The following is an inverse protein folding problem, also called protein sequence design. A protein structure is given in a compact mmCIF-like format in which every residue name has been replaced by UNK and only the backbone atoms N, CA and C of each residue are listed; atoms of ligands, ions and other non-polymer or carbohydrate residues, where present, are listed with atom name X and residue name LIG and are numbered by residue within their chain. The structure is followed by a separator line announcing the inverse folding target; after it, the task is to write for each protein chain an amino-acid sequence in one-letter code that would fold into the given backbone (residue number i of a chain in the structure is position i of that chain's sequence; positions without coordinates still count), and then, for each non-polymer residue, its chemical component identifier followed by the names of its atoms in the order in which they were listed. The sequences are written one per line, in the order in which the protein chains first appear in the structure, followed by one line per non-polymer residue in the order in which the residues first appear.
data_IF_865617986621
#
_entry.id   IF_865617986621
#
_cell.length_a   1.000
_cell.length_b   1.000
_cell.length_c   1.000
_cell.angle_alpha   90.00
_cell.angle_beta   90.00
_cell.angle_gamma   90.00
#
_symmetry.space_group_name_H-M   'P 1'
#
loop_
_entity.id
_entity.type
_entity.pdbx_description
1 polymer ?
#
# COMPACT_ATOMS: atom_id res chain seq x y z
N UNK A 1 -23.57 40.79 -84.36
CA UNK A 1 -23.24 41.47 -83.37
C UNK A 1 -22.19 40.78 -82.62
N UNK A 2 -21.37 41.36 -81.91
CA UNK A 2 -20.55 41.28 -80.60
C UNK A 2 -19.38 40.14 -80.88
N UNK A 3 -18.19 40.93 -80.69
CA UNK A 3 -17.05 41.72 -80.23
C UNK A 3 -16.57 40.42 -79.21
N UNK A 4 -15.18 40.67 -79.48
CA UNK A 4 -13.53 40.44 -78.91
C UNK A 4 -14.04 41.02 -77.90
N UNK A 5 -13.43 40.46 -76.36
CA UNK A 5 -12.51 40.65 -75.39
C UNK A 5 -12.15 40.08 -74.63
N UNK A 6 -10.54 39.99 -74.84
CA UNK A 6 -9.34 39.46 -73.68
C UNK A 6 -9.82 40.12 -72.24
N UNK A 7 -9.35 39.06 -71.35
CA UNK A 7 -9.30 39.77 -70.09
C UNK A 7 -8.23 39.11 -68.79
N UNK A 8 -7.28 39.44 -68.19
CA UNK A 8 -6.20 39.82 -68.13
C UNK A 8 -6.10 39.29 -66.25
N UNK A 9 -5.07 38.27 -65.53
CA UNK A 9 -4.90 38.21 -64.50
C UNK A 9 -4.73 38.66 -63.26
N UNK A 10 -4.91 37.98 -62.06
CA UNK A 10 -4.74 38.62 -60.72
C UNK A 10 -4.07 37.00 -59.90
N UNK A 11 -2.50 37.27 -59.72
CA UNK A 11 -2.24 36.43 -59.03
C UNK A 11 -2.46 36.63 -56.83
N UNK A 12 -3.34 36.23 -56.52
CA UNK A 12 -3.00 36.33 -55.29
C UNK A 12 -1.78 35.66 -54.40
N UNK A 13 -0.91 35.86 -54.04
CA UNK A 13 0.14 35.66 -53.30
C UNK A 13 -0.35 35.92 -51.56
N UNK A 14 -1.43 34.99 -50.66
CA UNK A 14 -1.23 34.73 -49.46
C UNK A 14 0.08 34.67 -48.66
N UNK A 15 1.19 35.57 -48.50
CA UNK A 15 1.99 35.30 -47.11
C UNK A 15 0.78 35.41 -46.11
N UNK A 16 0.86 33.90 -45.77
CA UNK A 16 0.38 33.73 -44.68
C UNK A 16 0.78 33.12 -43.81
N UNK A 17 1.29 34.29 -42.43
CA UNK A 17 2.45 33.87 -40.88
C UNK A 17 2.18 32.72 -40.70
N UNK A 18 2.52 31.35 -40.71
CA UNK A 18 2.78 30.47 -40.05
C UNK A 18 3.32 30.99 -38.33
N UNK A 19 2.26 30.72 -37.73
CA UNK A 19 2.23 30.48 -36.51
C UNK A 19 2.29 28.97 -36.30
N UNK A 20 3.08 28.88 -36.24
CA UNK A 20 3.39 27.01 -35.72
C UNK A 20 2.48 26.83 -34.54
N UNK A 21 0.71 26.38 -34.75
CA UNK A 21 0.33 25.99 -33.68
C UNK A 21 0.96 24.46 -33.26
N UNK A 22 1.73 25.11 -32.24
CA UNK A 22 2.19 24.06 -31.49
C UNK A 22 0.86 22.89 -31.07
N UNK A 23 0.94 21.62 -31.70
CA UNK A 23 -0.41 21.07 -31.63
C UNK A 23 -0.55 20.47 -30.32
N UNK A 24 -1.25 21.03 -29.41
CA UNK A 24 -1.68 20.30 -28.22
C UNK A 24 -2.10 18.73 -28.27
N UNK A 25 -1.32 18.28 -28.06
CA UNK A 25 -1.61 16.74 -27.89
C UNK A 25 -3.22 16.64 -26.66
N UNK A 26 -3.79 16.82 -27.44
CA UNK A 26 -5.67 16.62 -26.54
C UNK A 26 -5.12 15.43 -25.58
N UNK A 27 -5.35 15.81 -24.61
CA UNK A 27 -5.44 15.40 -23.10
C UNK A 27 -6.78 13.98 -23.84
N UNK A 28 -6.52 12.84 -23.39
CA UNK A 28 -6.99 11.37 -23.84
C UNK A 28 -7.39 10.71 -23.06
N UNK A 29 -8.41 9.77 -22.25
CA UNK A 29 -8.92 8.63 -21.52
C UNK A 29 -8.11 7.96 -21.99
N UNK A 30 -7.16 7.18 -21.06
CA UNK A 30 -6.58 5.64 -20.78
C UNK A 30 -7.46 5.03 -19.75
N UNK A 31 -8.03 3.62 -20.12
CA UNK A 31 -8.30 2.30 -19.40
C UNK A 31 -6.72 2.23 -18.56
N UNK A 32 -6.54 2.18 -17.36
CA UNK A 32 -5.54 1.65 -16.57
C UNK A 32 -5.75 0.05 -15.69
N UNK A 33 -4.76 -0.55 -15.85
CA UNK A 33 -4.86 -1.34 -14.43
C UNK A 33 -3.94 -1.07 -13.22
N UNK A 34 -4.12 -1.83 -12.09
CA UNK A 34 -3.25 -1.18 -11.14
C UNK A 34 -2.48 -2.18 -10.25
N UNK A 35 -1.38 -2.45 -10.30
CA UNK A 35 -0.78 -3.20 -9.11
C UNK A 35 -0.08 -2.48 -8.20
N UNK A 36 0.79 -3.44 -7.54
CA UNK A 36 1.85 -2.84 -6.42
C UNK A 36 3.30 -3.82 -6.22
N UNK A 37 4.51 -2.91 -6.30
CA UNK A 37 5.16 -3.55 -5.85
C UNK A 37 5.97 -2.71 -4.29
N UNK A 38 6.58 -4.01 -3.84
CA UNK A 38 7.31 -3.13 -2.53
C UNK A 38 8.71 -3.11 -2.88
N UNK A 39 9.32 -1.42 -2.31
CA UNK A 39 10.33 -1.36 -2.35
C UNK A 39 11.16 -2.61 -1.47
N UNK A 40 11.81 -2.99 -1.71
CA UNK A 40 13.30 -3.80 -0.96
C UNK A 40 13.64 -3.31 0.61
N UNK A 41 12.56 -3.14 1.10
CA UNK A 41 12.73 -2.14 2.47
C UNK A 41 12.03 -3.32 3.88
N UNK A 42 12.71 -4.19 4.65
CA UNK A 42 12.25 -3.91 5.87
C UNK A 42 13.63 -4.83 6.57
N UNK A 43 14.02 -3.81 7.60
CA UNK A 43 14.96 -4.40 8.71
C UNK A 43 14.31 -5.20 9.99
N UNK A 44 15.01 -6.03 10.18
CA UNK A 44 14.89 -6.90 11.24
C UNK A 44 15.96 -6.80 12.37
N UNK A 45 15.11 -6.97 13.22
CA UNK A 45 15.55 -6.67 14.88
C UNK A 45 16.79 -8.05 15.77
N UNK A 46 16.08 -9.16 15.05
CA UNK A 46 16.81 -10.30 15.19
C UNK A 46 17.63 -10.94 14.33
N UNK A 47 19.31 -10.55 15.27
CA UNK A 47 20.02 -11.53 14.01
C UNK A 47 20.17 -12.65 14.03
N UNK A 48 20.39 -13.19 12.78
CA UNK A 48 20.33 -14.34 12.25
C UNK A 48 19.49 -15.90 12.28
N UNK A 49 17.94 -15.02 11.84
CA UNK A 49 16.91 -16.63 11.17
C UNK A 49 16.19 -16.28 10.21
N UNK A 50 17.15 -17.58 9.55
CA UNK A 50 16.09 -17.99 8.24
C UNK A 50 14.42 -17.90 8.40
N UNK A 51 13.75 -17.84 9.68
CA UNK A 51 12.56 -18.22 9.72
C UNK A 51 11.81 -16.30 9.23
N UNK A 52 12.41 -15.59 9.29
CA UNK A 52 11.76 -14.11 8.52
C UNK A 52 12.13 -14.37 7.36
N UNK A 53 13.58 -14.72 6.93
CA UNK A 53 13.54 -14.73 5.43
C UNK A 53 12.37 -15.16 4.61
N UNK A 54 12.46 -16.81 5.11
CA UNK A 54 11.50 -17.64 4.63
C UNK A 54 10.09 -17.25 4.91
N UNK A 55 9.72 -16.29 5.86
CA UNK A 55 8.21 -15.94 6.31
C UNK A 55 7.56 -14.47 5.18
N UNK A 56 8.71 -13.56 4.72
CA UNK A 56 9.09 -12.48 3.89
C UNK A 56 8.66 -13.05 2.50
N UNK A 57 9.79 -13.92 2.20
CA UNK A 57 9.64 -14.57 1.05
C UNK A 57 8.41 -15.22 0.47
N UNK A 58 8.30 -16.08 1.61
CA UNK A 58 7.02 -17.26 1.17
C UNK A 58 5.30 -16.84 0.98
N UNK A 59 5.30 -15.36 1.93
CA UNK A 59 3.89 -14.70 2.25
C UNK A 59 3.86 -13.34 1.77
N UNK A 60 5.19 -12.70 2.43
CA UNK A 60 5.07 -11.17 1.78
C UNK A 60 5.23 -10.87 -0.09
N UNK A 61 6.31 -11.49 -0.12
CA UNK A 61 6.80 -11.42 -1.44
C UNK A 61 6.23 -11.93 -2.64
N UNK A 62 5.32 -13.06 -2.33
CA UNK A 62 4.28 -13.46 -3.06
C UNK A 62 2.62 -12.97 -2.54
N UNK A 63 2.21 -11.79 -2.17
CA UNK A 63 1.12 -10.91 -2.01
C UNK A 63 0.52 -11.67 -0.96
N UNK A 64 0.46 -12.69 -0.57
CA UNK A 64 -0.19 -13.79 0.07
C UNK A 64 -0.90 -12.80 1.00
N UNK A 65 0.16 -12.43 2.03
CA UNK A 65 -0.64 -11.75 3.15
C UNK A 65 -0.26 -10.27 2.76
N UNK A 66 -1.01 -9.61 1.67
CA UNK A 66 -1.12 -8.33 1.75
C UNK A 66 -3.09 -7.95 1.73
N UNK A 67 -3.35 -6.82 1.96
CA UNK A 67 -4.28 -6.55 1.73
C UNK A 67 -5.27 -6.67 0.02
N UNK A 68 -6.65 -7.24 0.18
CA UNK A 68 -7.10 -7.26 -1.30
C UNK A 68 -7.65 -5.88 -2.05
N UNK A 69 -7.68 -4.59 -1.35
CA UNK A 69 -8.42 -3.80 -1.61
C UNK A 69 -7.53 -2.61 -1.11
N UNK A 70 -7.74 -1.48 -2.18
CA UNK A 70 -7.31 0.02 -2.20
C UNK A 70 -8.43 1.13 -2.42
N UNK A 71 -7.36 2.51 -1.90
CA UNK A 71 -8.58 3.08 -1.58
C UNK A 71 -7.23 4.89 -2.47
N UNK A 72 -7.40 4.77 -3.37
CA UNK A 72 -6.47 6.17 -3.80
C UNK A 72 -7.27 6.94 -4.36
N UNK A 73 -6.27 8.65 -4.06
CA UNK A 73 -6.51 9.36 -4.38
C UNK A 73 -5.69 9.61 -5.63
N UNK A 74 -6.01 9.96 -7.24
CA UNK A 74 -5.25 10.44 -8.37
C UNK A 74 -5.48 11.99 -8.46
N UNK A 75 -4.43 12.95 -7.98
CA UNK A 75 -4.72 14.93 -8.34
C UNK A 75 -3.82 14.88 -9.96
N UNK A 76 -4.70 15.49 -11.15
CA UNK A 76 -3.36 15.65 -11.95
C UNK A 76 -3.21 17.11 -11.83
N UNK A 77 -1.55 17.16 -11.87
CA UNK A 77 -0.97 18.11 -11.61
C UNK A 77 -1.28 19.63 -12.50
N UNK A 78 -1.67 19.36 -13.75
CA UNK A 78 -1.66 20.33 -14.43
C UNK A 78 -2.96 21.14 -14.56
N UNK A 79 -4.34 20.16 -14.51
CA UNK A 79 -5.74 20.22 -14.13
C UNK A 79 -6.10 20.82 -12.37
N UNK A 80 -5.42 19.87 -11.49
CA UNK A 80 -5.67 19.64 -10.79
C UNK A 80 -6.97 19.23 -9.86
N UNK A 81 -7.51 18.43 -10.60
CA UNK A 81 -8.43 17.60 -10.73
C UNK A 81 -8.26 16.03 -9.87
N UNK A 82 -8.91 15.81 -9.38
CA UNK A 82 -8.20 14.78 -7.95
C UNK A 82 -9.78 13.60 -8.64
N UNK A 83 -9.56 12.62 -8.70
CA UNK A 83 -10.34 11.19 -8.69
C UNK A 83 -9.78 10.17 -7.47
N UNK A 84 -11.04 9.97 -6.70
CA UNK A 84 -10.44 8.85 -5.59
C UNK A 84 -11.22 7.36 -6.04
N UNK A 85 -10.67 6.60 -5.85
CA UNK A 85 -10.71 4.98 -6.81
C UNK A 85 -10.91 4.08 -5.85
N UNK A 86 -11.47 3.18 -5.03
CA UNK A 86 -11.97 2.24 -4.46
C UNK A 86 -11.62 0.91 -5.46
N UNK A 87 -11.14 0.02 -5.04
CA UNK A 87 -11.36 -1.16 -6.24
C UNK A 87 -10.40 -2.89 -5.10
N UNK A 88 -10.26 -3.52 -5.91
CA UNK A 88 -9.36 -5.06 -5.11
C UNK A 88 -8.15 -4.80 -5.88
N UNK A 89 -7.27 -4.76 -5.62
CA UNK A 89 -5.99 -5.21 -6.39
C UNK A 89 -6.05 -6.89 -6.97
N UNK A 90 -5.47 -6.90 -8.93
CA UNK A 90 -5.55 -8.06 -9.64
C UNK A 90 -6.55 -8.35 -9.98
N UNK A 91 -7.70 -7.25 -10.07
CA UNK A 91 -8.78 -7.48 -10.88
C UNK A 91 -8.93 -6.05 -12.32
N UNK A 92 -9.88 -6.41 -12.96
CA UNK A 92 -9.89 -5.61 -14.01
C UNK A 92 -10.69 -4.29 -13.40
N UNK A 93 -10.42 -3.07 -13.98
CA UNK A 93 -11.20 -2.17 -13.62
C UNK A 93 -11.49 -1.29 -14.56
N UNK A 94 -12.81 -0.35 -14.62
CA UNK A 94 -13.75 0.36 -15.59
C UNK A 94 -13.23 1.85 -15.34
N UNK A 95 -12.71 1.93 -14.60
CA UNK A 95 -12.01 3.49 -14.50
C UNK A 95 -10.93 3.93 -15.42
N UNK A 96 -11.46 5.06 -16.02
CA UNK A 96 -10.57 5.77 -16.98
C UNK A 96 -9.35 6.77 -16.39
N UNK A 97 -8.46 7.14 -16.83
CA UNK A 97 -7.78 8.28 -16.17
C UNK A 97 -7.28 9.33 -17.34
N UNK A 98 -7.13 10.78 -17.73
CA UNK A 98 -6.72 11.79 -18.75
C UNK A 98 -5.10 11.02 -18.37
N UNK A 99 -4.16 11.43 -19.74
CA UNK A 99 -3.20 11.67 -19.83
C UNK A 99 -2.85 13.17 -19.00
N UNK A 100 -1.50 12.51 -18.41
CA UNK A 100 -0.70 13.82 -17.97
C UNK A 100 -0.26 13.16 -16.70
N UNK A 101 0.73 14.14 -15.56
CA UNK A 101 1.23 13.66 -14.91
C UNK A 101 0.60 13.93 -13.55
N UNK A 102 0.13 12.66 -13.03
CA UNK A 102 -0.63 13.24 -11.57
C UNK A 102 0.57 12.90 -9.76
N UNK A 103 -0.10 12.84 -9.43
CA UNK A 103 0.47 12.48 -7.22
C UNK A 103 -0.76 12.07 -6.85
N UNK A 104 -0.34 10.46 -6.85
CA UNK A 104 -1.21 9.38 -6.12
C UNK A 104 -0.91 9.37 -4.82
N UNK A 105 -1.97 9.34 -4.07
CA UNK A 105 -2.06 9.21 -2.68
C UNK A 105 -2.94 7.81 -2.00
N UNK A 106 -3.01 7.16 -1.09
CA UNK A 106 -4.09 6.53 -0.59
C UNK A 106 -3.48 5.19 0.18
N UNK A 107 -4.03 4.39 0.58
CA UNK A 107 -3.81 3.25 1.38
C UNK A 107 -4.43 1.98 0.49
N UNK A 108 -3.98 0.77 1.38
CA UNK A 108 -4.69 -0.71 1.31
C UNK A 108 -4.24 -1.04 2.43
N UNK A 109 -5.45 -1.18 3.10
CA UNK A 109 -5.44 -2.10 4.59
C UNK A 109 -6.50 -3.22 4.40
N UNK A 110 -6.35 -4.02 5.32
CA UNK A 110 -7.18 -5.05 5.37
C UNK A 110 -8.87 -4.83 5.93
N UNK A 111 -9.61 -4.95 5.34
CA UNK A 111 -10.85 -4.51 5.19
C UNK A 111 -11.63 -4.69 6.90
N UNK A 112 -12.00 -4.32 7.43
CA UNK A 112 -12.29 -4.14 8.73
C UNK A 112 -12.70 -2.96 9.89
N UNK A 113 -12.28 -1.83 9.25
CA UNK A 113 -12.26 -0.45 9.76
C UNK A 113 -13.84 0.05 10.66
N UNK A 114 -15.24 -0.82 10.32
CA UNK A 114 -16.37 -0.91 11.21
C UNK A 114 -16.84 -1.97 11.70
N UNK A 115 -16.10 -3.18 12.07
CA UNK A 115 -16.45 -4.26 12.98
C UNK A 115 -15.65 -5.34 13.18
N UNK A 116 -14.67 -5.38 12.90
CA UNK A 116 -13.13 -5.99 13.73
C UNK A 116 -12.25 -5.97 13.23
N UNK A 117 -11.51 -5.52 13.63
CA UNK A 117 -9.89 -4.64 12.82
C UNK A 117 -9.25 -6.25 12.98
N UNK A 118 -9.05 -6.35 11.40
CA UNK A 118 -8.38 -7.25 10.81
C UNK A 118 -6.52 -7.47 11.15
N UNK A 119 -5.60 -8.08 11.56
CA UNK A 119 -4.49 -7.83 11.83
C UNK A 119 -4.04 -9.34 11.39
N UNK A 120 -4.53 -9.70 10.22
CA UNK A 120 -3.70 -11.07 9.39
C UNK A 120 -2.99 -10.63 8.18
N UNK A 121 -2.83 -9.37 8.03
CA UNK A 121 -2.45 -9.23 6.47
C UNK A 121 -1.50 -7.70 6.84
N UNK A 122 -0.81 -7.11 5.71
CA UNK A 122 0.21 -6.32 6.28
C UNK A 122 -1.26 -4.52 5.98
N UNK A 123 -0.52 -3.77 6.52
CA UNK A 123 -1.01 -1.95 5.87
C UNK A 123 -0.14 -1.53 4.99
N UNK A 124 -0.89 -0.60 3.99
CA UNK A 124 0.60 -0.42 2.98
C UNK A 124 -0.11 0.84 2.48
N UNK A 125 0.83 1.91 2.25
CA UNK A 125 0.86 3.72 1.77
C UNK A 125 1.26 3.82 0.31
N UNK A 126 0.76 4.61 0.20
CA UNK A 126 0.98 4.74 -1.46
C UNK A 126 1.19 6.23 -1.60
N UNK A 127 2.35 7.10 -1.91
CA UNK A 127 2.48 8.46 -2.01
C UNK A 127 3.52 8.67 -3.11
N UNK A 128 3.45 8.73 -4.47
CA UNK A 128 4.04 8.81 -5.35
C UNK A 128 3.83 9.21 -6.61
N UNK A 129 4.99 9.99 -7.45
CA UNK A 129 4.00 10.71 -8.62
C UNK A 129 4.51 9.52 -9.72
N UNK A 130 3.36 9.34 -10.80
CA UNK A 130 3.17 8.42 -12.07
C UNK A 130 3.07 9.68 -13.12
N UNK A 131 3.12 9.16 -14.74
CA UNK A 131 2.75 9.81 -15.32
C UNK A 131 1.71 8.47 -16.39
N UNK A 132 1.05 9.04 -17.04
CA UNK A 132 -0.27 8.28 -17.62
C UNK A 132 -0.59 8.56 -19.07
N UNK A 133 0.04 8.57 -20.28
CA UNK A 133 0.77 8.10 -21.27
C UNK A 133 -0.47 7.15 -22.62
N UNK A 134 -1.06 8.14 -23.41
CA UNK A 134 -1.95 6.71 -24.39
C UNK A 134 -1.62 5.75 -24.44
N UNK A 135 -0.32 4.71 -24.09
CA UNK A 135 -0.07 3.61 -23.85
C UNK A 135 0.16 2.65 -22.71
N UNK A 136 -0.52 3.80 -21.43
CA UNK A 136 -0.18 3.33 -20.42
C UNK A 136 -1.58 2.30 -20.20
N UNK A 137 -0.65 1.16 -20.27
CA UNK A 137 -2.26 0.03 -20.05
C UNK A 137 -2.37 -0.59 -18.36
N UNK A 138 -0.75 -0.58 -17.72
CA UNK A 138 -0.72 -0.47 -16.25
C UNK A 138 0.22 0.16 -15.34
N UNK A 139 -0.14 0.74 -14.53
CA UNK A 139 0.39 1.16 -13.28
C UNK A 139 0.99 0.16 -12.36
N UNK A 140 2.17 0.03 -12.19
CA UNK A 140 2.42 -0.44 -10.81
C UNK A 140 3.14 0.52 -9.76
N UNK A 141 2.23 0.62 -8.52
CA UNK A 141 2.64 1.54 -7.55
C UNK A 141 3.77 0.64 -6.23
N UNK A 142 4.70 2.09 -6.17
CA UNK A 142 5.17 1.67 -5.02
C UNK A 142 4.79 1.53 -3.72
N UNK A 143 4.97 0.07 -2.87
CA UNK A 143 4.13 0.16 -1.43
C UNK A 143 5.20 0.71 -0.53
N UNK A 144 4.66 1.13 0.44
CA UNK A 144 5.08 1.50 1.41
C UNK A 144 4.79 1.02 2.61
N UNK A 145 5.53 -0.08 3.51
CA UNK A 145 4.80 -0.43 4.91
C UNK A 145 4.24 0.68 5.63
N UNK A 146 2.90 0.23 6.01
CA UNK A 146 2.15 1.46 7.25
C UNK A 146 1.81 0.79 8.50
N UNK A 147 2.24 -0.70 8.48
CA UNK A 147 2.35 -1.40 9.46
C UNK A 147 3.42 -1.82 10.23
N UNK A 148 3.30 -2.60 11.45
CA UNK A 148 4.57 -3.41 12.03
C UNK A 148 4.04 -4.74 11.87
N UNK A 149 4.56 -5.71 12.01
CA UNK A 149 4.69 -7.36 12.75
C UNK A 149 5.14 -7.62 13.99
N UNK A 150 3.89 -8.70 14.70
CA UNK A 150 4.76 -9.57 15.60
C UNK A 150 4.81 -11.23 15.54
N UNK A 151 5.68 -11.32 16.05
CA UNK A 151 6.08 -12.95 15.82
C UNK A 151 6.18 -13.47 17.22
N UNK A 152 5.36 -14.88 17.34
CA UNK A 152 5.64 -15.43 18.48
C UNK A 152 5.71 -16.96 17.79
N UNK A 153 6.56 -17.94 18.40
CA UNK A 153 7.12 -19.40 18.04
C UNK A 153 5.45 -20.09 19.02
N UNK A 154 4.93 -20.42 17.97
CA UNK A 154 3.91 -21.25 18.52
C UNK A 154 4.37 -22.50 19.88
N UNK A 155 5.10 -23.24 20.12
CA UNK A 155 6.01 -23.97 20.85
C UNK A 155 5.07 -24.24 21.86
N UNK A 156 5.28 -23.95 22.87
CA UNK A 156 4.29 -23.71 24.43
C UNK A 156 2.91 -23.21 24.59
N UNK A 157 2.74 -21.94 23.24
CA UNK A 157 1.44 -21.42 23.11
C UNK A 157 0.26 -21.97 22.64
N UNK A 158 -0.68 -21.80 23.43
CA UNK A 158 -2.38 -21.96 22.82
C UNK A 158 -2.94 -21.32 21.95
N UNK A 159 -2.57 -19.66 23.00
CA UNK A 159 -3.33 -18.56 21.92
C UNK A 159 -2.67 -17.43 22.57
N UNK A 160 -2.47 -16.58 21.19
CA UNK A 160 -2.16 -14.93 21.43
C UNK A 160 -3.27 -14.26 20.84
N UNK A 161 -3.56 -13.61 21.87
CA UNK A 161 -4.97 -12.23 21.71
C UNK A 161 -4.33 -10.61 21.84
N UNK A 162 -4.96 -10.07 20.93
CA UNK A 162 -4.37 -8.34 21.19
C UNK A 162 -6.06 -8.03 22.00
N UNK A 163 -5.84 -7.42 23.44
CA UNK A 163 -6.76 -7.20 24.30
C UNK A 163 -6.82 -5.67 24.50
N UNK A 164 -7.50 -5.08 23.62
CA UNK A 164 -8.02 -3.56 23.30
C UNK A 164 -8.76 -3.32 24.37
N UNK A 165 -8.40 -1.72 25.62
CA UNK A 165 -8.54 -1.48 26.93
C UNK A 165 -9.58 -2.25 27.61
N UNK A 166 -9.68 -2.59 28.68
CA UNK A 166 -11.29 -3.05 29.44
C UNK A 166 -12.29 -2.08 30.00
N UNK A 167 -13.64 -2.63 29.24
CA UNK A 167 -14.52 -1.65 28.72
C UNK A 167 -14.89 -1.45 27.52
N UNK A 168 -14.09 -1.24 26.37
CA UNK A 168 -14.45 -1.55 25.08
C UNK A 168 -15.12 -2.79 24.84
N UNK A 169 -16.01 -2.39 24.23
CA UNK A 169 -17.19 -3.29 23.41
C UNK A 169 -16.91 -4.31 22.29
N UNK A 170 -15.06 -3.96 22.28
CA UNK A 170 -14.54 -4.70 21.09
C UNK A 170 -14.15 -5.96 21.61
N UNK A 171 -14.34 -6.85 20.35
CA UNK A 171 -13.70 -8.10 20.85
C UNK A 171 -12.31 -8.42 21.05
N UNK A 172 -12.15 -9.24 21.54
CA UNK A 172 -10.16 -9.58 21.49
C UNK A 172 -9.98 -9.80 20.54
N UNK A 173 -9.00 -9.88 19.80
CA UNK A 173 -8.85 -10.38 18.53
C UNK A 173 -7.12 -11.17 18.31
N UNK A 174 -7.79 -12.56 17.89
CA UNK A 174 -7.18 -13.17 17.87
C UNK A 174 -5.68 -13.22 17.06
N UNK A 175 -4.56 -13.46 17.14
CA UNK A 175 -3.44 -13.65 15.90
C UNK A 175 -3.83 -14.45 15.27
N UNK A 176 -3.08 -14.27 14.22
CA UNK A 176 -3.09 -15.61 13.08
C UNK A 176 -1.98 -16.46 13.11
N UNK A 177 -2.12 -17.91 13.28
CA UNK A 177 -0.79 -18.84 12.68
C UNK A 177 -1.08 -19.63 11.50
N UNK A 178 0.66 -19.81 11.20
CA UNK A 178 1.45 -20.29 10.35
C UNK A 178 2.35 -20.76 10.33
N UNK A 179 2.70 -21.91 9.63
CA UNK A 179 4.00 -22.70 10.07
C UNK A 179 4.75 -22.10 11.31
N UNK A 180 4.16 -22.93 12.25
CA UNK A 180 4.72 -23.12 13.39
C UNK A 180 4.83 -21.26 14.54
N UNK A 181 4.08 -20.52 14.03
CA UNK A 181 4.28 -18.92 14.49
C UNK A 181 3.03 -18.45 14.83
N UNK A 182 2.87 -17.70 15.21
CA UNK A 182 1.75 -16.62 15.30
C UNK A 182 2.12 -15.51 15.72
N UNK A 183 1.46 -14.89 14.77
CA UNK A 183 1.54 -13.22 13.99
C UNK A 183 0.14 -12.57 14.23
N UNK A 184 0.93 -11.07 13.85
CA UNK A 184 -0.16 -10.26 13.75
C UNK A 184 1.11 -8.52 13.01
N UNK A 185 -0.20 -8.12 12.47
CA UNK A 185 0.08 -7.28 11.48
C UNK A 185 -0.41 -5.36 12.32
N UNK A 186 0.30 -4.93 12.95
CA UNK A 186 -0.68 -3.49 13.53
C UNK A 186 0.14 -2.06 12.55
N UNK A 187 -1.13 -1.34 12.77
CA UNK A 187 -1.25 -0.20 12.23
C UNK A 187 -1.06 0.92 13.45
N UNK A 188 -0.41 2.16 13.43
CA UNK A 188 -0.39 3.19 14.63
C UNK A 188 -1.52 3.50 15.12
N UNK A 189 -2.61 3.80 14.45
CA UNK A 189 -3.98 4.33 14.46
C UNK A 189 -5.06 3.47 14.70
N UNK A 190 -4.68 2.18 14.31
CA UNK A 190 -5.43 0.47 14.90
C UNK A 190 -5.06 0.14 16.28
N UNK A 191 -3.63 0.70 17.06
CA UNK A 191 -3.44 -0.07 18.38
C UNK A 191 -4.19 1.22 19.50
N UNK A 192 -3.81 2.40 19.02
CA UNK A 192 -4.50 3.02 20.21
C UNK A 192 -3.72 2.76 21.74
N UNK A 193 -4.18 3.70 22.42
CA UNK A 193 -3.37 3.38 23.80
C UNK A 193 -3.97 2.34 24.64
N UNK A 194 -3.32 2.08 25.08
CA UNK A 194 -3.65 1.07 26.35
C UNK A 194 -3.84 -0.83 25.79
N UNK A 195 -3.20 -1.02 24.53
CA UNK A 195 -3.57 -2.14 24.08
C UNK A 195 -2.83 -2.96 24.75
N UNK A 196 -2.81 -4.69 24.68
CA UNK A 196 -2.33 -5.44 25.81
C UNK A 196 -2.51 -6.96 25.15
N UNK A 197 -1.13 -7.49 24.57
CA UNK A 197 -1.08 -8.90 23.88
C UNK A 197 -1.19 -9.95 25.41
N UNK A 198 -1.82 -10.70 25.12
CA UNK A 198 -2.37 -11.55 26.28
C UNK A 198 -1.79 -13.13 25.18
N UNK A 199 -0.88 -13.69 25.73
CA UNK A 199 0.16 -14.73 25.75
C UNK A 199 -0.41 -16.20 26.91
N UNK A 200 -1.15 -16.98 25.67
CA UNK A 200 -1.85 -18.04 26.76
C UNK A 200 -0.84 -19.31 26.70
N UNK A 201 0.02 -19.82 28.26
CA UNK A 201 0.49 -20.93 28.01
C UNK A 201 0.15 -22.36 29.08
N UNK A 202 -0.59 -23.34 28.78
CA UNK A 202 -0.90 -24.05 29.78
C UNK A 202 -1.68 -23.51 31.14
N UNK A 203 -2.90 -23.32 30.86
CA UNK A 203 -3.87 -22.78 31.57
C UNK A 203 -3.43 -21.63 32.18
N UNK A 204 -2.20 -21.13 32.00
CA UNK A 204 -1.60 -19.61 32.45
C UNK A 204 -1.76 -18.88 31.62
N UNK A 205 -1.52 -17.61 31.40
CA UNK A 205 -1.03 -16.79 30.80
C UNK A 205 -0.27 -15.13 31.08
N UNK A 206 0.96 -14.66 30.42
CA UNK A 206 1.26 -13.37 30.32
C UNK A 206 1.03 -12.87 29.76
N UNK A 207 1.29 -11.53 30.04
CA UNK A 207 0.34 -10.12 29.65
C UNK A 207 1.27 -9.07 29.44
N UNK A 208 1.41 -8.35 27.75
CA UNK A 208 2.84 -7.89 27.34
C UNK A 208 2.00 -6.47 27.46
N UNK A 209 2.26 -5.42 27.79
CA UNK A 209 1.82 -4.12 27.54
C UNK A 209 2.68 -3.31 26.74
N UNK A 210 1.84 -3.01 25.36
CA UNK A 210 2.11 -2.29 24.43
C UNK A 210 2.62 -1.03 24.66
N UNK A 211 2.24 -0.43 25.88
CA UNK A 211 2.37 0.89 25.93
C UNK A 211 3.87 1.90 25.90
N UNK A 212 4.41 2.56 25.50
CA UNK A 212 5.19 3.18 25.06
C UNK A 212 6.22 2.50 24.47
N UNK A 213 6.27 1.15 23.52
CA UNK A 213 6.97 0.51 23.32
C UNK A 213 7.47 1.08 21.64
N UNK A 214 8.10 2.01 20.89
CA UNK A 214 8.74 2.28 20.11
C UNK A 214 8.72 1.47 18.60
N UNK A 215 7.73 0.64 18.11
CA UNK A 215 7.62 -0.23 17.49
C UNK A 215 7.45 0.94 16.06
N UNK A 216 8.14 0.42 14.89
CA UNK A 216 8.41 1.39 13.63
C UNK A 216 7.85 0.73 12.36
N UNK A 217 7.11 1.31 11.23
CA UNK A 217 6.40 0.54 10.34
C UNK A 217 7.70 -0.04 9.40
N UNK A 218 7.21 -1.41 8.47
CA UNK A 218 8.12 -1.88 8.08
C UNK A 218 8.59 -2.70 8.77
N UNK A 219 9.29 -3.04 10.01
CA UNK A 219 10.03 -3.88 11.08
C UNK A 219 8.88 -4.51 11.78
N UNK A 220 9.83 -5.82 12.16
CA UNK A 220 9.26 -7.24 12.01
C UNK A 220 9.76 -7.61 13.63
N UNK A 221 9.07 -7.55 15.09
CA UNK A 221 9.45 -7.69 16.13
C UNK A 221 8.94 -9.11 16.60
N UNK A 222 10.18 -10.01 16.70
CA UNK A 222 10.17 -11.15 17.79
C UNK A 222 10.13 -11.32 19.06
N UNK A 223 9.08 -12.04 19.60
CA UNK A 223 9.18 -11.88 20.77
C UNK A 223 10.05 -13.55 21.54
N UNK A 224 10.90 -12.93 22.48
CA UNK A 224 12.08 -13.76 22.95
C UNK A 224 11.11 -14.38 23.82
N UNK A 225 11.02 -15.83 24.46
CA UNK A 225 10.35 -15.99 25.37
C UNK A 225 11.85 -16.39 26.32
N UNK A 226 12.43 -16.17 26.09
CA UNK A 226 14.23 -16.72 27.13
C UNK A 226 14.27 -15.39 28.14
N UNK A 227 14.09 -14.16 27.38
CA UNK A 227 14.38 -12.89 28.22
C UNK A 227 12.99 -12.07 28.63
N UNK A 228 11.97 -13.00 27.73
CA UNK A 228 10.29 -12.42 28.14
C UNK A 228 10.18 -11.16 27.49
N UNK A 229 10.97 -10.53 26.40
CA UNK A 229 10.66 -9.24 26.02
C UNK A 229 10.85 -9.33 24.16
N UNK A 230 10.24 -8.54 23.68
CA UNK A 230 10.55 -8.10 21.84
C UNK A 230 12.35 -7.70 22.12
N UNK A 231 13.09 -8.68 22.41
CA UNK A 231 14.00 -8.45 22.00
C UNK A 231 14.08 -7.15 20.75
N UNK A 232 14.47 -6.41 21.14
CA UNK A 232 14.61 -5.46 20.11
C UNK A 232 16.59 -5.38 19.99
N UNK A 233 17.22 -5.89 19.26
CA UNK A 233 18.32 -5.85 18.80
C UNK A 233 19.40 -4.91 17.99
N UNK A 234 20.44 -3.87 18.01
CA UNK A 234 20.01 -3.42 17.44
C UNK A 234 20.19 -3.99 15.89
N UNK A 235 19.72 -2.87 14.79
CA UNK A 235 19.11 -3.43 13.86
C UNK A 235 20.00 -3.92 12.47
N UNK A 236 20.17 -4.71 11.84
CA UNK A 236 21.01 -5.06 10.62
C UNK A 236 20.10 -5.09 9.48
N UNK A 237 20.82 -4.36 8.29
CA UNK A 237 20.17 -4.56 6.83
C UNK A 237 20.13 -5.71 6.14
N UNK A 238 18.80 -6.13 6.34
CA UNK A 238 18.65 -7.13 5.44
C UNK A 238 18.70 -7.10 3.86
N UNK A 239 19.82 -7.87 2.99
CA UNK A 239 19.66 -7.87 2.21
C UNK A 239 18.67 -8.56 1.19
#
# INVERSE_FOLDING_TARGET
MKKILFTIVVTLVFIGCSKESTIEQLSKEVEVSLDFSFTESGSMTRAGSTVYADFYNKYIKTKQLTPKTFNLTFKNKETGATATIRGSWNKKHSFKLLTGDYEVIGTSYPYGIHSAACIDSLYLKFNEKITIMNDTESVNLTAIYDSFMTIFDKNDKSKIELVKSPGSSNPNIAFKDIDNIFYAFFNEDFLGHSSKIYVFRNNTNSIIELDDIPFEKGKYYYFNDIDNSFNIPPMEEGN
#
